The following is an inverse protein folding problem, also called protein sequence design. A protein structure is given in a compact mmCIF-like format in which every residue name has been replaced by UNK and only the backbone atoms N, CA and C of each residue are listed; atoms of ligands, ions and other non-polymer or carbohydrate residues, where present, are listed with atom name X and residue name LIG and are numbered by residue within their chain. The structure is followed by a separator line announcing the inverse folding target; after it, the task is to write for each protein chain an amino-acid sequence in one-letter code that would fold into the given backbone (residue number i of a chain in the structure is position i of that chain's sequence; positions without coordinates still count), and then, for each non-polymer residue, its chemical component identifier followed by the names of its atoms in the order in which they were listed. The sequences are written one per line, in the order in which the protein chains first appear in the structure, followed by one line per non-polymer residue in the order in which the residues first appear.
data_IF_239586559969
#
_entry.id   IF_239586559969
#
_cell.length_a   1.000
_cell.length_b   1.000
_cell.length_c   1.000
_cell.angle_alpha   90.00
_cell.angle_beta   90.00
_cell.angle_gamma   90.00
#
_symmetry.space_group_name_H-M   'P 1'
#
loop_
_entity.id
_entity.type
_entity.pdbx_description
1 polymer ?
#
# COMPACT_ATOMS: atom_id res chain seq x y z
N UNK A 1 26.05 -4.06 13.24
CA UNK A 1 24.73 -4.15 13.52
C UNK A 1 23.64 -2.48 13.31
N UNK A 2 24.71 -1.68 13.91
CA UNK A 2 23.95 -0.01 13.74
C UNK A 2 24.48 0.65 12.33
N UNK A 3 25.34 -0.03 11.84
CA UNK A 3 25.85 -0.07 10.43
C UNK A 3 25.04 -0.91 9.71
N UNK A 4 24.42 -1.95 9.48
CA UNK A 4 23.82 -2.93 8.78
C UNK A 4 22.72 -2.34 8.87
N UNK A 5 21.89 -1.51 9.57
CA UNK A 5 20.28 -1.07 9.90
C UNK A 5 20.50 0.06 9.04
N UNK A 6 21.35 0.93 9.18
CA UNK A 6 21.43 2.23 8.38
C UNK A 6 21.70 1.52 7.00
N UNK A 7 22.28 0.89 6.45
CA UNK A 7 22.81 0.59 5.19
C UNK A 7 21.40 0.07 4.90
N UNK A 8 20.29 -0.70 5.12
CA UNK A 8 19.00 -1.33 4.46
C UNK A 8 17.71 -0.39 4.53
N UNK A 9 17.57 0.76 5.43
CA UNK A 9 17.10 1.86 5.81
C UNK A 9 17.38 3.14 4.29
N UNK A 10 18.88 3.43 4.20
CA UNK A 10 19.29 4.12 3.56
C UNK A 10 19.27 3.14 1.66
N UNK A 11 19.48 1.83 1.64
CA UNK A 11 18.90 1.37 0.25
C UNK A 11 17.69 0.84 0.13
N UNK A 12 16.73 0.92 1.00
CA UNK A 12 14.91 1.20 0.50
C UNK A 12 14.87 2.46 -0.18
N UNK A 13 15.46 3.09 0.64
CA UNK A 13 14.95 4.91 -0.23
C UNK A 13 15.85 5.21 -1.23
N UNK A 14 17.12 4.87 -1.62
CA UNK A 14 17.81 5.29 -2.41
C UNK A 14 18.23 4.34 -3.83
N UNK A 15 17.10 3.37 -3.99
CA UNK A 15 17.07 2.76 -4.98
C UNK A 15 16.51 3.24 -6.34
N UNK A 16 17.78 3.45 -6.95
CA UNK A 16 17.80 4.08 -8.83
C UNK A 16 16.25 4.30 -9.05
N UNK A 17 15.95 5.42 -9.49
CA UNK A 17 14.51 6.01 -10.35
C UNK A 17 14.64 5.48 -12.16
N UNK A 18 14.02 4.29 -12.49
CA UNK A 18 13.70 4.20 -13.87
C UNK A 18 12.65 5.31 -14.16
N UNK A 19 12.86 6.55 -14.49
CA UNK A 19 11.85 7.47 -14.89
C UNK A 19 11.05 6.43 -15.74
N UNK A 20 9.61 6.49 -15.44
CA UNK A 20 8.43 6.13 -16.12
C UNK A 20 8.70 7.20 -17.54
N UNK A 21 8.97 6.81 -18.42
CA UNK A 21 8.63 7.62 -20.01
C UNK A 21 7.62 7.89 -20.21
N UNK A 22 6.50 9.26 -20.04
CA UNK A 22 5.35 9.48 -20.35
C UNK A 22 5.22 8.97 -21.62
N UNK A 23 4.05 8.54 -22.49
CA UNK A 23 4.02 8.62 -23.73
C UNK A 23 3.73 9.47 -24.50
N UNK A 24 4.80 10.16 -25.32
CA UNK A 24 4.28 11.74 -25.92
C UNK A 24 2.79 12.15 -26.34
N UNK A 25 2.04 11.00 -26.51
CA UNK A 25 0.53 11.04 -27.13
C UNK A 25 -0.45 11.46 -25.85
N UNK A 26 -0.11 10.91 -24.62
CA UNK A 26 -0.82 11.01 -23.21
C UNK A 26 -0.13 11.89 -22.72
N UNK A 27 0.65 12.89 -23.43
CA UNK A 27 0.91 14.20 -22.60
C UNK A 27 -0.28 15.15 -23.17
N UNK A 28 0.28 15.26 -24.81
CA UNK A 28 -1.11 15.71 -25.89
C UNK A 28 -2.35 15.70 -25.32
N UNK A 29 -2.59 14.22 -24.67
CA UNK A 29 -4.37 14.03 -24.73
C UNK A 29 -4.55 14.73 -23.27
N UNK A 30 -3.74 14.56 -21.92
CA UNK A 30 -3.83 15.42 -21.03
C UNK A 30 -4.01 16.93 -20.94
N UNK A 31 -3.37 17.33 -21.33
CA UNK A 31 -3.01 18.75 -21.78
C UNK A 31 -4.36 19.10 -22.10
N UNK A 32 -4.92 18.76 -23.40
CA UNK A 32 -5.85 19.08 -24.19
C UNK A 32 -7.17 18.82 -23.25
N UNK A 33 -7.71 17.75 -22.27
CA UNK A 33 -8.25 17.26 -21.38
C UNK A 33 -8.76 18.36 -20.38
N UNK A 34 -8.28 19.13 -20.30
CA UNK A 34 -8.54 20.42 -19.48
C UNK A 34 -8.94 21.56 -20.28
N UNK A 35 -9.14 21.51 -21.66
CA UNK A 35 -9.45 22.64 -22.21
C UNK A 35 -10.78 22.20 -22.40
N UNK A 36 -11.84 23.72 -22.17
CA UNK A 36 -12.96 23.89 -22.33
C UNK A 36 -13.11 23.80 -23.64
N UNK A 37 -13.52 23.17 -24.54
CA UNK A 37 -14.04 23.27 -26.07
C UNK A 37 -15.21 23.50 -26.24
N UNK A 38 -15.49 24.10 -27.33
CA UNK A 38 -17.07 24.57 -27.27
C UNK A 38 -17.57 23.15 -28.54
N UNK A 39 -18.90 22.73 -27.91
CA UNK A 39 -19.95 21.86 -28.42
C UNK A 39 -20.12 20.80 -27.18
N UNK A 40 -20.31 19.54 -27.97
CA UNK A 40 -20.44 18.50 -26.93
C UNK A 40 -19.43 17.77 -26.23
N UNK A 41 -19.61 17.64 -24.81
CA UNK A 41 -18.79 17.26 -23.54
C UNK A 41 -18.52 16.23 -23.26
N UNK A 42 -19.44 15.38 -23.73
CA UNK A 42 -19.39 14.16 -23.72
C UNK A 42 -18.59 13.11 -24.31
N UNK A 43 -16.89 12.77 -23.51
CA UNK A 43 -16.22 12.14 -24.52
C UNK A 43 -15.54 12.88 -25.32
N UNK A 44 -14.95 14.60 -25.35
CA UNK A 44 -14.81 15.18 -26.17
C UNK A 44 -13.52 14.75 -27.44
N UNK A 45 -12.58 13.89 -26.85
CA UNK A 45 -11.65 13.08 -27.42
C UNK A 45 -12.53 12.36 -28.32
N UNK A 46 -13.15 11.81 -28.44
CA UNK A 46 -14.13 11.03 -29.32
C UNK A 46 -14.84 12.10 -30.23
N UNK A 47 -16.05 12.73 -30.23
CA UNK A 47 -16.98 13.64 -30.22
C UNK A 47 -16.30 15.14 -30.90
N UNK A 48 -15.69 15.48 -30.21
CA UNK A 48 -15.43 17.31 -30.70
C UNK A 48 -14.49 17.35 -31.25
N UNK A 49 -14.68 17.76 -32.95
CA UNK A 49 -13.81 18.00 -33.75
C UNK A 49 -13.06 18.90 -33.44
N UNK A 50 -12.96 20.24 -32.96
CA UNK A 50 -12.07 20.78 -32.24
C UNK A 50 -10.72 20.01 -30.99
N UNK A 51 -11.07 19.56 -30.28
CA UNK A 51 -10.54 18.56 -29.60
C UNK A 51 -9.30 17.78 -30.31
N UNK A 52 -9.71 17.11 -31.33
CA UNK A 52 -9.45 16.15 -32.11
C UNK A 52 -8.96 16.83 -33.36
N UNK A 53 -8.58 17.81 -33.40
CA UNK A 53 -8.06 18.75 -34.37
C UNK A 53 -6.57 19.38 -33.37
N UNK A 54 -7.22 19.61 -32.47
CA UNK A 54 -6.02 19.91 -31.26
C UNK A 54 -5.13 19.12 -31.22
N UNK A 55 -5.68 17.69 -31.14
CA UNK A 55 -4.62 16.55 -30.81
C UNK A 55 -4.14 16.22 -31.91
N UNK A 56 -4.18 15.92 -32.81
CA UNK A 56 -3.29 16.19 -34.15
C UNK A 56 -2.53 17.04 -34.30
N UNK A 57 -2.78 18.28 -33.77
CA UNK A 57 -1.75 19.33 -33.68
C UNK A 57 -0.98 18.92 -32.87
N UNK A 58 -1.10 18.78 -31.40
CA UNK A 58 0.32 18.47 -30.36
C UNK A 58 0.77 17.49 -30.98
N UNK A 59 0.52 16.56 -31.51
CA UNK A 59 1.40 15.20 -31.73
C UNK A 59 2.10 15.79 -33.36
N UNK A 60 1.52 16.48 -34.02
CA UNK A 60 2.50 17.00 -35.19
C UNK A 60 3.47 17.63 -34.62
N UNK A 61 3.44 18.29 -33.73
CA UNK A 61 4.41 19.34 -33.36
C UNK A 61 4.97 18.27 -32.47
N UNK A 62 5.00 17.38 -31.22
CA UNK A 62 6.08 17.18 -30.42
C UNK A 62 5.62 15.38 -30.64
N UNK A 63 4.92 14.65 -31.58
CA UNK A 63 5.40 13.09 -31.48
C UNK A 63 5.11 12.53 -32.71
N UNK A 64 5.84 13.32 -33.98
CA UNK A 64 5.78 13.04 -35.17
C UNK A 64 5.75 11.29 -35.19
N UNK A 65 6.49 10.89 -35.30
CA UNK A 65 6.86 9.60 -34.55
C UNK A 65 5.94 8.85 -34.18
N UNK A 66 5.19 8.90 -33.37
CA UNK A 66 3.87 8.04 -32.42
C UNK A 66 2.62 8.84 -33.22
N UNK A 67 2.38 9.81 -33.68
CA UNK A 67 1.05 9.72 -34.62
C UNK A 67 0.53 8.37 -34.78
N UNK A 68 0.75 7.74 -35.96
CA UNK A 68 -0.38 6.27 -36.56
C UNK A 68 -0.76 6.00 -34.99
N UNK A 69 0.28 5.39 -34.27
CA UNK A 69 0.09 4.66 -33.15
C UNK A 69 -0.63 5.00 -32.05
N UNK A 70 -1.13 6.32 -31.82
CA UNK A 70 -1.63 7.20 -31.33
C UNK A 70 -3.31 7.16 -31.76
N UNK A 71 -3.22 7.50 -32.94
CA UNK A 71 -4.72 7.41 -33.76
C UNK A 71 -5.19 5.84 -33.42
N UNK A 72 -4.47 5.12 -33.66
CA UNK A 72 -4.96 3.48 -33.76
C UNK A 72 -5.43 3.31 -32.18
N UNK A 73 -4.49 3.57 -30.97
CA UNK A 73 -5.30 3.55 -29.86
C UNK A 73 -6.43 4.40 -29.51
N UNK A 74 -6.61 5.82 -30.21
CA UNK A 74 -7.79 6.41 -30.16
C UNK A 74 -9.04 6.09 -30.80
N UNK A 75 -9.05 5.48 -31.71
CA UNK A 75 -9.76 4.68 -33.07
C UNK A 75 -10.96 3.57 -31.91
N UNK A 76 -9.27 2.70 -31.03
CA UNK A 76 -10.05 1.71 -30.27
C UNK A 76 -11.00 2.11 -28.75
N UNK A 77 -9.90 3.34 -28.25
CA UNK A 77 -11.10 3.70 -26.98
C UNK A 77 -12.80 4.39 -27.29
N UNK A 78 -12.63 4.62 -29.08
CA UNK A 78 -13.58 5.39 -29.29
C UNK A 78 -15.12 4.32 -29.98
N UNK A 79 -14.16 3.33 -30.51
CA UNK A 79 -15.36 2.57 -30.97
C UNK A 79 -16.53 1.95 -31.16
N UNK A 80 -17.26 3.14 -29.49
CA UNK A 80 -18.56 2.76 -29.54
C UNK A 80 -18.91 4.04 -29.57
N UNK A 81 -18.43 5.06 -30.25
CA UNK A 81 -18.85 6.53 -30.60
C UNK A 81 -18.61 7.11 -32.05
N UNK A 82 -18.88 8.16 -32.66
CA UNK A 82 -18.98 8.68 -34.02
C UNK A 82 -17.61 8.45 -34.85
N UNK A 83 -17.62 8.39 -35.93
CA UNK A 83 -16.53 8.26 -36.81
C UNK A 83 -15.17 9.19 -36.49
N UNK A 84 -14.22 9.17 -35.80
CA UNK A 84 -13.12 9.59 -35.69
C UNK A 84 -12.78 10.18 -37.14
N UNK A 85 -12.03 11.03 -37.89
CA UNK A 85 -11.25 11.47 -39.25
C UNK A 85 -10.53 10.51 -39.55
N UNK A 86 -10.12 10.36 -40.27
CA UNK A 86 -8.96 9.84 -41.12
C UNK A 86 -7.81 10.53 -40.91
N UNK A 87 -6.39 10.70 -40.24
CA UNK A 87 -5.29 10.86 -39.96
C UNK A 87 -4.81 11.74 -40.95
N UNK A 88 -4.76 10.92 -42.22
CA UNK A 88 -4.73 11.64 -43.74
C UNK A 88 -5.81 13.14 -44.08
N UNK A 89 -6.91 13.12 -43.71
CA UNK A 89 -8.03 14.01 -43.73
C UNK A 89 -7.96 15.26 -43.11
N UNK A 90 -6.75 15.25 -42.36
CA UNK A 90 -7.19 16.18 -41.03
C UNK A 90 -5.88 16.98 -41.67
N UNK A 91 -6.20 17.72 -42.52
CA UNK A 91 -4.84 18.95 -42.68
C UNK A 91 -5.59 19.98 -41.93
N UNK A 92 -3.94 20.23 -40.92
CA UNK A 92 -3.94 21.27 -39.92
C UNK A 92 -2.88 22.27 -39.96
N UNK A 93 -2.77 23.31 -40.24
CA UNK A 93 -1.87 24.58 -40.26
C UNK A 93 -1.43 24.56 -39.12
N UNK A 94 -0.36 24.07 -38.08
CA UNK A 94 0.17 24.07 -37.19
C UNK A 94 1.02 25.52 -36.72
N UNK A 95 1.09 26.10 -38.07
CA UNK A 95 1.22 27.58 -37.46
C UNK A 95 0.55 28.57 -37.51
N UNK A 96 -0.45 28.24 -37.94
CA UNK A 96 -1.85 29.03 -38.18
C UNK A 96 -2.48 28.85 -36.98
N UNK A 97 -2.66 27.87 -36.15
CA UNK A 97 -3.77 27.22 -34.84
C UNK A 97 -3.18 28.76 -33.53
N UNK A 98 -4.09 29.13 -32.92
CA UNK A 98 -3.83 30.19 -31.83
C UNK A 98 -3.06 29.04 -30.52
N UNK A 99 -2.51 29.71 -29.70
CA UNK A 99 -1.42 28.49 -29.19
C UNK A 99 -2.48 29.18 -27.28
N UNK A 100 -2.19 27.56 -26.78
CA UNK A 100 -2.83 27.83 -25.61
C UNK A 100 -2.33 27.85 -24.67
N UNK A 101 -2.02 28.23 -23.34
CA UNK A 101 -1.27 28.40 -22.22
C UNK A 101 -1.57 27.96 -21.04
N UNK A 102 -0.87 27.67 -20.09
CA UNK A 102 -1.26 26.86 -18.56
C UNK A 102 -2.32 27.93 -17.88
N UNK A 103 -1.74 29.55 -18.31
CA UNK A 103 -2.99 30.36 -17.94
C UNK A 103 -4.06 30.57 -18.51
N UNK A 104 -4.85 29.98 -19.59
CA UNK A 104 -5.94 29.47 -20.35
C UNK A 104 -6.47 28.69 -19.74
N UNK A 105 -5.86 27.84 -19.06
CA UNK A 105 -6.47 26.81 -18.68
C UNK A 105 -7.01 27.32 -17.32
N UNK A 106 -7.15 27.97 -16.69
CA UNK A 106 -7.51 28.58 -15.23
C UNK A 106 -8.68 29.55 -15.58
N UNK A 107 -8.41 30.49 -16.30
CA UNK A 107 -10.09 30.76 -16.92
C UNK A 107 -11.23 30.32 -17.11
N UNK A 108 -10.67 28.90 -17.72
CA UNK A 108 -11.97 28.32 -18.00
C UNK A 108 -13.05 28.31 -19.04
N UNK A 109 -12.52 29.64 -19.85
CA UNK A 109 -13.35 30.03 -21.02
C UNK A 109 -12.98 29.10 -22.16
N UNK A 110 -14.82 29.10 -23.10
CA UNK A 110 -14.60 28.40 -24.01
C UNK A 110 -14.24 28.42 -25.23
N UNK A 111 -13.66 27.34 -25.37
CA UNK A 111 -12.55 27.52 -27.18
C UNK A 111 -13.36 27.33 -28.40
N UNK A 112 -13.32 28.20 -29.00
CA UNK A 112 -14.76 28.24 -30.13
C UNK A 112 -13.26 27.79 -31.61
N UNK A 113 -12.09 27.50 -31.57
CA UNK A 113 -11.49 26.94 -32.74
C UNK A 113 -10.22 26.37 -32.39
N UNK A 114 -9.50 25.01 -33.14
CA UNK A 114 -9.12 24.76 -32.85
C UNK A 114 -7.69 25.14 -32.37
N UNK A 115 -6.80 25.02 -31.20
CA UNK A 115 -5.73 25.30 -30.97
C UNK A 115 -4.21 24.38 -30.83
N UNK A 116 -2.90 24.67 -30.73
CA UNK A 116 -1.86 24.06 -30.47
C UNK A 116 -1.78 24.77 -29.02
N UNK A 117 -0.68 23.27 -28.50
CA UNK A 117 0.12 23.70 -27.09
C UNK A 117 1.03 24.08 -27.26
N UNK A 118 1.20 25.74 -26.60
CA UNK A 118 2.46 26.26 -26.07
C UNK A 118 3.11 25.38 -25.45
N UNK A 119 4.65 25.28 -25.81
CA UNK A 119 5.71 24.26 -25.29
C UNK A 119 5.62 24.39 -23.62
N UNK A 120 5.38 25.54 -22.99
CA UNK A 120 5.34 25.31 -21.52
C UNK A 120 4.27 24.65 -20.81
N UNK A 121 3.45 24.68 -21.79
CA UNK A 121 1.83 23.76 -21.00
C UNK A 121 2.55 21.89 -21.48
N UNK A 122 2.83 21.86 -23.02
CA UNK A 122 3.05 20.43 -23.24
C UNK A 122 3.98 19.96 -22.13
N UNK A 123 5.39 20.59 -21.94
CA UNK A 123 6.43 20.21 -21.25
C UNK A 123 5.63 19.82 -19.59
N UNK A 124 4.64 21.16 -18.81
CA UNK A 124 3.82 20.67 -17.55
C UNK A 124 3.02 19.62 -17.57
N UNK A 125 2.61 19.12 -19.10
CA UNK A 125 1.54 18.12 -18.97
C UNK A 125 2.47 16.64 -18.77
N UNK A 126 3.67 16.58 -19.51
CA UNK A 126 4.34 15.79 -19.47
C UNK A 126 5.10 15.64 -18.22
N UNK A 127 5.05 16.24 -17.39
CA UNK A 127 5.70 16.93 -15.73
C UNK A 127 4.71 16.13 -14.90
N UNK A 128 3.47 16.94 -15.35
CA UNK A 128 2.03 15.97 -14.62
C UNK A 128 2.06 14.47 -14.66
N UNK A 129 2.23 14.00 -15.97
CA UNK A 129 2.01 12.44 -16.32
C UNK A 129 3.15 11.95 -15.65
N UNK A 130 4.42 12.21 -15.91
CA UNK A 130 5.43 11.38 -15.51
C UNK A 130 5.33 11.54 -13.98
N UNK A 131 5.51 12.58 -13.41
CA UNK A 131 5.56 12.78 -11.66
C UNK A 131 4.66 11.29 -11.12
N UNK A 132 3.38 11.78 -11.73
CA UNK A 132 1.91 10.32 -11.57
C UNK A 132 2.71 9.36 -11.54
N UNK A 133 3.15 8.68 -12.70
CA UNK A 133 3.61 7.49 -12.82
C UNK A 133 4.88 7.35 -12.04
N UNK A 134 5.53 7.80 -11.86
CA UNK A 134 6.80 7.83 -11.13
C UNK A 134 6.20 7.55 -9.30
N UNK A 135 5.09 8.52 -9.10
CA UNK A 135 4.56 8.06 -7.73
C UNK A 135 3.58 6.92 -7.89
N UNK A 136 3.10 6.12 -8.58
CA UNK A 136 2.66 4.71 -8.78
C UNK A 136 4.11 3.84 -8.17
N UNK A 137 4.70 4.16 -9.48
CA UNK A 137 5.80 2.81 -8.92
C UNK A 137 6.83 2.99 -7.96
N UNK A 138 6.81 4.15 -7.28
CA UNK A 138 7.37 4.11 -6.09
C UNK A 138 6.64 3.81 -4.69
N UNK A 139 5.59 3.66 -5.16
CA UNK A 139 4.14 3.61 -4.41
C UNK A 139 4.39 1.27 -3.99
N UNK A 140 4.38 1.25 -5.38
CA UNK A 140 4.48 -0.70 -5.09
C UNK A 140 5.97 -0.72 -4.68
N UNK A 141 6.86 -0.25 -5.17
CA UNK A 141 8.33 -0.70 -4.98
C UNK A 141 8.57 -0.65 -2.89
N UNK A 142 7.54 0.56 -2.44
CA UNK A 142 7.65 1.10 -0.75
C UNK A 142 6.59 -0.63 -0.57
N UNK A 143 5.39 -0.55 -0.99
CA UNK A 143 5.11 -1.94 -0.64
C UNK A 143 5.98 -2.98 -0.55
N UNK A 144 6.70 -3.46 -1.51
CA UNK A 144 7.51 -4.28 -1.42
C UNK A 144 8.45 -4.62 -0.45
N UNK A 145 9.02 -3.30 0.07
CA UNK A 145 10.18 -3.02 0.96
C UNK A 145 9.71 -3.51 2.34
N UNK A 146 8.42 -3.36 2.48
CA UNK A 146 7.78 -4.21 3.71
C UNK A 146 7.74 -5.68 3.81
N UNK A 147 7.54 -6.09 2.84
CA UNK A 147 7.54 -7.56 2.71
C UNK A 147 9.19 -8.23 2.87
N UNK A 148 10.09 -7.67 2.05
CA UNK A 148 11.53 -7.78 2.06
C UNK A 148 11.94 -7.51 3.46
N UNK A 149 11.75 -6.31 4.51
CA UNK A 149 11.73 -6.03 5.62
C UNK A 149 11.91 -7.35 6.27
N UNK A 150 10.47 -8.09 6.35
CA UNK A 150 9.93 -8.68 7.51
C UNK A 150 10.84 -10.28 6.75
N UNK A 151 10.94 -10.63 5.56
CA UNK A 151 11.26 -12.02 4.84
C UNK A 151 12.98 -11.84 5.53
N UNK A 152 13.45 -11.16 4.93
CA UNK A 152 14.90 -10.60 5.70
C UNK A 152 15.29 -11.22 7.39
N UNK A 153 13.95 -10.19 8.02
CA UNK A 153 14.34 -10.47 9.62
C UNK A 153 13.94 -12.00 10.01
N UNK A 154 13.21 -12.44 9.06
CA UNK A 154 13.13 -14.04 9.33
C UNK A 154 13.96 -15.12 9.20
N UNK A 155 14.70 -14.26 7.60
CA UNK A 155 15.96 -15.36 7.49
C UNK A 155 17.01 -15.03 7.87
N UNK A 156 16.88 -13.87 8.88
CA UNK A 156 18.50 -13.58 9.74
C UNK A 156 17.89 -14.97 10.53
N UNK A 157 17.01 -14.91 11.35
CA UNK A 157 16.36 -15.67 12.51
C UNK A 157 16.35 -16.99 12.43
N UNK A 158 16.13 -17.59 11.07
CA UNK A 158 16.20 -19.04 10.27
C UNK A 158 17.92 -19.13 10.73
N UNK A 159 18.52 -18.41 9.63
CA UNK A 159 20.10 -18.52 9.90
C UNK A 159 20.85 -18.86 11.37
N UNK A 160 20.06 -18.23 12.50
CA UNK A 160 20.72 -18.05 13.52
C UNK A 160 20.21 -19.62 14.09
N UNK A 161 19.12 -19.75 13.94
CA UNK A 161 18.65 -20.99 14.32
C UNK A 161 18.85 -22.44 13.81
N UNK A 162 19.52 -22.50 12.23
CA UNK A 162 20.26 -23.34 11.93
C UNK A 162 21.59 -23.57 12.42
N UNK A 163 22.19 -22.20 13.09
CA UNK A 163 23.73 -22.09 13.26
C UNK A 163 23.41 -22.82 15.00
N UNK A 164 22.85 -22.46 15.48
CA UNK A 164 22.23 -22.95 17.27
C UNK A 164 22.35 -24.37 16.59
N UNK A 165 21.85 -24.80 15.97
CA UNK A 165 21.22 -26.50 15.44
C UNK A 165 22.39 -27.23 15.39
N UNK A 166 23.33 -26.54 14.06
CA UNK A 166 24.48 -26.99 14.20
C UNK A 166 25.46 -26.99 15.33
N UNK A 167 25.66 -25.92 15.65
CA UNK A 167 26.88 -25.98 17.01
C UNK A 167 26.27 -27.30 17.68
N UNK A 168 25.11 -27.39 17.85
CA UNK A 168 24.52 -28.73 19.04
C UNK A 168 24.87 -29.67 18.60
N UNK A 169 24.60 -30.12 16.88
CA UNK A 169 25.07 -31.46 16.58
C UNK A 169 25.94 -31.28 16.37
N UNK A 170 27.17 -30.83 16.07
CA UNK A 170 28.66 -30.63 15.23
C UNK A 170 29.61 -30.04 16.24
N UNK A 171 29.77 -30.44 17.91
CA UNK A 171 30.76 -29.58 18.58
C UNK A 171 31.96 -29.41 18.19
N UNK A 172 32.27 -29.87 17.49
CA UNK A 172 34.28 -30.14 16.56
C UNK A 172 34.03 -28.80 15.83
N UNK A 173 32.71 -28.38 15.14
CA UNK A 173 32.60 -26.82 14.45
C UNK A 173 32.90 -25.89 15.37
N UNK A 174 32.07 -25.69 16.93
CA UNK A 174 31.97 -24.84 17.38
C UNK A 174 33.16 -24.34 18.30
N UNK A 175 34.20 -25.17 18.33
CA UNK A 175 35.67 -25.45 18.88
C UNK A 175 36.23 -24.19 18.68
N UNK A 176 36.11 -23.40 17.25
CA UNK A 176 37.09 -21.95 17.19
C UNK A 176 36.62 -21.27 18.51
N UNK A 177 37.42 -21.05 18.98
CA UNK A 177 37.18 -20.15 20.35
C UNK A 177 36.70 -18.52 20.03
N UNK A 178 36.82 -17.91 19.17
CA UNK A 178 36.47 -16.91 18.26
C UNK A 178 35.01 -16.73 18.22
N UNK A 179 34.75 -17.91 17.70
CA UNK A 179 33.14 -18.17 16.97
C UNK A 179 32.19 -18.13 18.39
N UNK A 180 32.53 -18.69 20.08
CA UNK A 180 32.05 -19.00 20.61
C UNK A 180 31.80 -17.79 21.55
N UNK A 181 33.24 -16.86 21.43
CA UNK A 181 33.60 -15.62 22.19
C UNK A 181 32.30 -14.57 21.00
N UNK A 182 32.36 -14.28 19.75
CA UNK A 182 31.31 -13.67 19.30
C UNK A 182 29.75 -13.67 19.75
N UNK A 183 29.46 -15.30 19.55
CA UNK A 183 27.91 -15.68 20.08
C UNK A 183 27.55 -15.59 21.69
N UNK A 184 28.08 -15.68 22.29
CA UNK A 184 28.16 -15.31 23.59
C UNK A 184 27.91 -13.88 24.18
N UNK A 185 28.69 -13.17 23.03
CA UNK A 185 29.06 -11.62 22.99
C UNK A 185 27.49 -11.13 22.82
N UNK A 186 27.05 -11.69 21.53
CA UNK A 186 25.82 -11.73 20.43
C UNK A 186 24.42 -11.72 21.62
N UNK A 187 24.81 -12.71 22.33
CA UNK A 187 23.75 -13.27 23.18
C UNK A 187 23.33 -12.71 24.05
N UNK A 188 24.89 -12.03 24.81
CA UNK A 188 24.68 -11.35 26.07
C UNK A 188 24.30 -10.06 26.16
N UNK A 189 24.75 -9.40 24.83
CA UNK A 189 24.41 -7.62 24.49
C UNK A 189 23.11 -7.67 24.01
N UNK A 190 22.33 -8.36 22.71
CA UNK A 190 21.61 -8.55 21.75
C UNK A 190 20.23 -9.01 22.22
N UNK A 191 20.44 -10.13 21.56
CA UNK A 191 19.01 -11.28 22.10
C UNK A 191 18.47 -11.70 23.29
N UNK A 192 19.11 -11.84 23.97
CA UNK A 192 18.84 -12.29 25.64
C UNK A 192 18.30 -10.77 25.96
N UNK A 193 19.23 -9.42 26.44
CA UNK A 193 18.82 -8.52 27.69
C UNK A 193 17.31 -7.87 27.48
N UNK A 194 16.69 -7.59 28.25
CA UNK A 194 15.71 -6.69 28.50
C UNK A 194 15.56 -5.28 27.98
N UNK A 195 14.33 -5.07 26.94
CA UNK A 195 14.64 -3.46 26.41
C UNK A 195 14.61 -2.29 27.64
N UNK A 196 14.26 -2.77 28.87
CA UNK A 196 14.00 -1.58 29.75
C UNK A 196 14.12 -2.42 31.24
N UNK A 197 14.63 -2.20 32.34
CA UNK A 197 14.45 -3.40 33.37
C UNK A 197 15.00 -4.28 33.68
N UNK A 198 14.72 -5.19 34.62
CA UNK A 198 15.19 -6.10 34.62
C UNK A 198 14.44 -7.86 34.24
N UNK A 199 13.65 -7.45 33.69
CA UNK A 199 12.79 -8.68 33.14
C UNK A 199 12.71 -8.63 31.55
N UNK A 200 12.78 -9.96 30.81
CA UNK A 200 12.91 -10.01 29.53
C UNK A 200 11.36 -9.67 28.86
N UNK A 201 10.28 -9.91 29.46
CA UNK A 201 9.28 -9.06 28.72
C UNK A 201 8.28 -8.33 30.21
N UNK A 202 8.09 -7.28 29.82
CA UNK A 202 7.62 -6.09 30.84
C UNK A 202 6.48 -5.13 31.31
N UNK A 203 5.23 -5.75 31.18
CA UNK A 203 4.10 -4.85 31.31
C UNK A 203 4.77 -3.13 31.83
N UNK A 204 4.66 -2.66 30.96
CA UNK A 204 4.16 -0.99 31.51
C UNK A 204 3.29 -0.31 31.36
N UNK A 205 1.95 -0.25 31.96
CA UNK A 205 0.98 0.18 31.70
C UNK A 205 -0.40 -0.06 30.57
N UNK A 206 -0.54 0.21 29.60
CA UNK A 206 -1.28 -0.20 28.76
C UNK A 206 -0.12 -1.39 27.46
N UNK A 207 1.07 -1.54 27.75
CA UNK A 207 1.70 -2.44 26.99
C UNK A 207 2.61 -2.94 27.42
N UNK A 208 2.79 -4.57 26.42
CA UNK A 208 3.62 -4.93 26.85
C UNK A 208 5.07 -4.87 25.93
N UNK A 209 5.93 -5.03 26.58
CA UNK A 209 7.39 -4.28 26.01
C UNK A 209 7.93 -5.88 25.41
N UNK A 210 8.19 -6.16 24.12
CA UNK A 210 8.78 -7.35 23.92
C UNK A 210 10.68 -6.92 24.50
N UNK A 211 11.60 -8.60 24.62
CA UNK A 211 12.80 -8.39 24.66
C UNK A 211 13.56 -7.31 23.62
N UNK A 212 14.69 -7.40 23.93
CA UNK A 212 15.19 -5.99 23.42
C UNK A 212 15.25 -6.13 21.64
N UNK A 213 15.81 -7.66 20.99
CA UNK A 213 15.41 -7.89 19.62
C UNK A 213 14.45 -7.65 18.96
N UNK A 214 13.10 -7.81 19.61
CA UNK A 214 11.86 -7.77 19.37
C UNK A 214 11.54 -6.57 19.20
N UNK A 215 11.74 -5.36 20.22
CA UNK A 215 11.69 -4.03 20.29
C UNK A 215 12.39 -3.11 19.39
N UNK A 216 13.58 -3.58 19.10
CA UNK A 216 14.92 -3.61 17.59
C UNK A 216 14.14 -3.41 16.14
N UNK A 217 13.88 -5.01 16.62
CA UNK A 217 12.86 -4.78 15.19
C UNK A 217 11.60 -3.93 14.42
N UNK A 218 10.90 -4.14 15.82
CA UNK A 218 9.20 -3.05 15.84
C UNK A 218 9.95 -2.14 15.59
N UNK A 219 10.87 -1.18 16.17
CA UNK A 219 11.61 0.67 16.30
C UNK A 219 11.79 0.44 14.59
N UNK A 220 12.70 -0.50 14.46
CA UNK A 220 13.20 -0.58 12.79
C UNK A 220 11.87 -0.64 11.72
N UNK A 221 10.68 -1.25 11.93
CA UNK A 221 9.71 -1.37 11.12
C UNK A 221 8.92 -0.35 11.47
N UNK A 222 8.48 0.68 12.45
CA UNK A 222 8.07 1.58 13.10
C UNK A 222 8.87 2.47 12.13
N UNK A 223 9.76 2.93 12.62
CA UNK A 223 11.19 3.57 11.66
C UNK A 223 10.80 3.93 9.92
N UNK A 224 11.05 2.54 9.68
CA UNK A 224 10.60 2.15 8.09
C UNK A 224 9.39 2.49 7.62
N UNK A 225 8.41 2.43 8.02
CA UNK A 225 6.76 2.62 7.86
C UNK A 225 6.89 4.26 7.72
N UNK A 226 7.31 4.59 8.62
CA UNK A 226 7.03 6.39 8.84
C UNK A 226 8.18 7.22 7.86
N UNK A 227 9.19 6.19 7.63
CA UNK A 227 9.91 7.29 6.33
C UNK A 227 9.68 6.72 5.10
N UNK A 228 8.94 5.91 4.39
CA UNK A 228 8.32 5.64 3.57
C UNK A 228 6.86 6.36 3.13
N UNK A 229 6.43 6.71 4.62
CA UNK A 229 5.47 7.44 4.66
C UNK A 229 5.39 8.99 3.98
N UNK A 230 6.42 9.84 4.11
CA UNK A 230 7.20 10.85 4.26
C UNK A 230 7.90 11.13 3.15
N UNK A 231 8.72 9.91 2.28
CA UNK A 231 9.50 10.44 1.13
C UNK A 231 9.25 10.55 -0.17
N UNK A 232 9.76 10.72 -1.01
CA UNK A 232 9.51 10.58 -2.33
C UNK A 232 8.29 11.19 -3.14
N UNK A 233 8.10 12.21 -2.68
CA UNK A 233 7.19 13.47 -3.30
C UNK A 233 7.58 14.21 -4.14
N UNK A 234 7.14 14.39 -5.24
CA UNK A 234 7.56 14.92 -6.05
C UNK A 234 6.37 16.02 -6.48
N UNK A 235 6.13 17.45 -5.78
CA UNK A 235 5.14 18.02 -5.64
C UNK A 235 5.58 19.63 -6.48
N UNK A 236 4.77 20.01 -7.28
CA UNK A 236 5.31 21.22 -8.07
C UNK A 236 4.24 22.50 -8.13
N UNK A 237 4.38 23.46 -8.43
CA UNK A 237 3.49 24.56 -9.01
C UNK A 237 3.11 23.85 -10.42
N UNK A 238 1.48 24.35 -10.34
CA UNK A 238 0.73 24.90 -11.98
C UNK A 238 0.85 23.06 -12.20
N UNK A 239 0.74 21.88 -11.55
CA UNK A 239 0.41 20.84 -12.03
C UNK A 239 -1.28 20.87 -12.63
N UNK A 240 -1.22 19.88 -13.64
CA UNK A 240 -2.78 19.83 -14.56
C UNK A 240 -3.82 19.52 -13.58
N UNK A 241 -3.47 18.15 -13.04
CA UNK A 241 -4.46 17.44 -12.34
C UNK A 241 -4.68 18.03 -10.84
N UNK A 242 -3.94 18.70 -10.09
CA UNK A 242 -3.90 18.88 -9.09
C UNK A 242 -3.22 20.61 -9.09
N UNK A 243 -3.74 21.93 -9.27
CA UNK A 243 -2.83 22.97 -9.02
C UNK A 243 -2.59 23.84 -7.65
N UNK A 244 -3.29 23.17 -6.66
CA UNK A 244 -2.95 23.18 -5.42
C UNK A 244 -1.88 22.46 -4.90
N UNK A 245 -0.80 23.27 -4.30
CA UNK A 245 0.01 22.37 -3.08
C UNK A 245 -0.47 21.44 -2.01
N UNK A 246 -0.61 21.92 -1.18
CA UNK A 246 -1.64 20.70 -0.63
C UNK A 246 -2.73 19.96 -0.64
N UNK A 247 -3.30 20.16 -2.31
CA UNK A 247 -4.33 19.09 -2.83
C UNK A 247 -3.34 18.27 -2.90
N UNK A 248 -2.24 18.66 -3.60
CA UNK A 248 -0.99 17.55 -4.11
C UNK A 248 -0.41 16.46 -3.09
N UNK A 249 -0.02 16.92 -1.71
CA UNK A 249 0.65 16.72 -0.63
C UNK A 249 -0.18 15.72 -0.18
N UNK A 250 -1.67 16.07 0.48
CA UNK A 250 -2.87 15.43 0.77
C UNK A 250 -3.32 14.29 -0.20
N UNK A 251 -3.11 14.49 -1.41
CA UNK A 251 -3.14 13.48 -2.62
C UNK A 251 -2.19 12.36 -2.30
N UNK A 252 -0.93 12.70 -2.39
CA UNK A 252 0.10 11.71 -2.52
C UNK A 252 0.56 10.89 -1.24
N UNK A 253 0.06 11.44 0.17
CA UNK A 253 -0.42 11.00 1.64
C UNK A 253 -1.09 9.94 1.90
N UNK A 254 -2.30 10.28 0.99
CA UNK A 254 -3.68 9.63 1.18
C UNK A 254 -3.01 8.36 0.10
N UNK A 255 -2.66 8.34 -0.94
CA UNK A 255 -2.56 7.35 -2.00
C UNK A 255 -0.69 6.48 -1.28
N UNK A 256 0.17 6.48 -0.78
CA UNK A 256 0.88 6.01 0.08
C UNK A 256 0.90 5.63 1.19
N UNK A 257 0.11 5.60 2.28
CA UNK A 257 -0.59 5.32 3.59
C UNK A 257 -1.73 4.36 2.85
N UNK A 258 -2.18 4.36 1.88
CA UNK A 258 -3.26 3.43 1.72
C UNK A 258 -2.52 2.29 0.76
N UNK A 259 -1.26 1.80 0.04
CA UNK A 259 -0.40 1.78 -0.48
C UNK A 259 0.45 0.36 0.82
N UNK A 260 0.91 1.42 1.60
CA UNK A 260 1.54 0.49 2.99
C UNK A 260 0.52 -0.03 3.70
N UNK A 261 -0.57 0.31 4.31
CA UNK A 261 -1.73 -0.31 4.70
C UNK A 261 -2.12 -1.88 3.80
N UNK A 262 -2.24 -1.34 2.85
CA UNK A 262 -2.55 -3.15 1.69
C UNK A 262 -1.46 -3.97 1.99
N UNK A 263 -0.39 -3.67 1.77
CA UNK A 263 1.09 -4.12 2.04
C UNK A 263 1.41 -4.90 3.56
N UNK A 264 0.81 -3.90 4.36
CA UNK A 264 0.84 -4.26 5.75
C UNK A 264 0.05 -5.37 6.42
N UNK A 265 -1.13 -5.51 5.37
CA UNK A 265 -2.24 -6.54 5.61
C UNK A 265 -2.11 -7.85 5.95
N UNK A 266 -1.39 -8.18 4.83
CA UNK A 266 -0.78 -9.72 4.69
C UNK A 266 -0.06 -10.05 6.02
N UNK A 267 0.93 -9.37 6.06
CA UNK A 267 1.92 -9.70 7.78
C UNK A 267 1.21 -9.90 8.29
N UNK A 268 -0.06 -8.38 9.03
CA UNK A 268 -0.99 -8.61 10.31
C UNK A 268 -1.64 -10.07 10.00
N UNK A 269 -2.15 -10.58 9.36
CA UNK A 269 -2.87 -11.42 9.00
C UNK A 269 -2.67 -12.44 9.28
N UNK A 270 -0.97 -12.84 8.69
CA UNK A 270 0.08 -13.97 8.86
C UNK A 270 0.60 -14.19 10.20
N UNK A 271 1.05 -13.12 11.01
CA UNK A 271 1.63 -13.36 12.36
C UNK A 271 0.36 -13.31 13.09
N UNK A 272 -0.71 -13.59 12.60
CA UNK A 272 -2.18 -13.74 14.05
C UNK A 272 -2.29 -15.37 14.06
N UNK A 273 -1.57 -16.10 12.78
CA UNK A 273 -2.15 -17.60 12.45
C UNK A 273 -1.66 -18.21 14.34
N UNK A 274 -2.35 -19.40 14.95
CA UNK A 274 -1.49 -20.06 15.80
C UNK A 274 -0.75 -21.25 14.75
N UNK A 275 -1.28 -21.92 13.72
CA UNK A 275 -0.78 -23.21 12.73
C UNK A 275 0.17 -22.24 11.73
N UNK A 276 1.35 -21.18 12.35
CA UNK A 276 1.71 -20.36 11.50
C UNK A 276 3.41 -21.71 11.41
N UNK A 277 3.44 -21.72 9.84
CA UNK A 277 4.97 -22.28 9.53
C UNK A 277 6.07 -21.37 9.48
N UNK A 278 6.09 -20.63 9.66
CA UNK A 278 6.59 -19.31 9.73
C UNK A 278 7.50 -19.52 11.30
N UNK A 279 6.57 -20.12 12.34
CA UNK A 279 7.28 -20.56 13.93
C UNK A 279 8.13 -21.99 13.67
N UNK A 280 8.09 -22.83 12.50
CA UNK A 280 9.18 -23.91 12.36
C UNK A 280 10.47 -23.64 11.77
N UNK A 281 10.24 -22.39 10.88
CA UNK A 281 11.46 -21.83 9.91
C UNK A 281 12.20 -20.98 11.03
N UNK A 282 11.66 -20.01 11.52
CA UNK A 282 12.19 -19.21 12.35
C UNK A 282 12.61 -19.50 13.86
N UNK A 283 12.07 -20.25 14.31
CA UNK A 283 12.05 -20.68 15.75
C UNK A 283 11.21 -19.91 16.98
N UNK A 284 10.42 -18.90 16.29
CA UNK A 284 9.56 -18.10 16.95
C UNK A 284 8.48 -18.76 17.56
N UNK A 285 8.55 -18.51 19.02
CA UNK A 285 6.59 -18.78 19.41
C UNK A 285 5.78 -17.73 19.15
N UNK A 286 4.33 -18.21 19.15
CA UNK A 286 3.29 -17.88 19.55
C UNK A 286 3.20 -16.43 19.65
N UNK A 287 3.74 -16.35 20.86
CA UNK A 287 4.06 -15.22 21.60
C UNK A 287 5.02 -13.85 20.72
N UNK A 288 6.07 -13.84 20.10
CA UNK A 288 6.70 -13.46 19.42
C UNK A 288 6.03 -12.60 18.30
N UNK A 289 4.90 -14.03 17.55
CA UNK A 289 4.59 -13.76 16.49
C UNK A 289 3.29 -12.46 16.50
N UNK A 290 2.76 -12.83 17.95
CA UNK A 290 1.71 -12.15 18.26
C UNK A 290 2.11 -11.00 18.65
N UNK A 291 2.99 -10.42 18.99
CA UNK A 291 3.90 -9.20 19.68
C UNK A 291 4.08 -8.29 18.45
N UNK A 292 4.36 -8.90 17.31
CA UNK A 292 4.24 -8.57 16.03
C UNK A 292 3.33 -8.18 15.51
N UNK A 293 2.29 -8.79 15.46
CA UNK A 293 1.09 -8.73 14.99
C UNK A 293 0.19 -7.38 15.59
N UNK A 294 0.38 -7.19 17.05
CA UNK A 294 -0.08 -6.00 17.68
C UNK A 294 0.79 -4.82 17.05
N UNK A 295 1.87 -4.88 17.12
CA UNK A 295 2.74 -3.89 16.74
C UNK A 295 2.24 -3.07 15.08
N UNK A 296 2.03 -4.19 13.97
CA UNK A 296 1.67 -3.63 12.68
C UNK A 296 0.35 -3.45 12.65
N UNK A 297 -0.69 -3.86 13.63
CA UNK A 297 -1.67 -3.27 13.82
C UNK A 297 -2.13 -2.08 14.21
N UNK A 298 -1.09 -1.57 15.08
CA UNK A 298 -1.45 0.05 15.33
C UNK A 298 -0.18 0.64 14.45
N UNK A 299 0.41 0.48 13.15
CA UNK A 299 0.89 1.09 12.13
C UNK A 299 -0.31 1.21 11.45
N UNK A 300 -0.78 0.00 11.22
CA UNK A 300 -2.03 0.16 10.00
C UNK A 300 -3.01 1.07 10.56
N UNK A 301 -3.71 1.19 12.03
CA UNK A 301 -4.37 1.85 12.33
C UNK A 301 -4.03 3.46 12.41
N UNK A 302 -2.45 3.34 12.68
CA UNK A 302 -1.86 5.48 12.31
C UNK A 302 -2.14 5.70 10.97
N UNK A 303 -1.72 4.54 10.00
CA UNK A 303 -1.61 4.68 8.55
C UNK A 303 -3.04 5.15 7.99
N UNK A 304 -4.19 4.38 8.71
CA UNK A 304 -5.53 4.58 8.34
C UNK A 304 -6.55 5.61 8.23
N UNK A 305 -5.90 6.17 9.69
CA UNK A 305 -6.37 7.80 10.15
C UNK A 305 -5.72 8.55 9.34
N UNK A 306 -4.45 8.67 9.10
CA UNK A 306 -3.61 9.49 8.04
C UNK A 306 -4.72 9.54 6.57
N UNK A 307 -4.44 8.44 6.14
CA UNK A 307 -5.23 7.81 5.03
C UNK A 307 -6.40 8.62 4.99
N UNK A 308 -7.32 8.56 5.70
CA UNK A 308 -8.79 9.00 6.02
C UNK A 308 -8.56 10.89 5.78
N UNK A 309 -7.77 11.50 7.09
CA UNK A 309 -7.77 12.61 6.95
C UNK A 309 -7.02 13.50 5.34
N UNK A 310 -5.57 12.32 5.01
CA UNK A 310 -5.02 13.10 3.75
C UNK A 310 -6.24 12.73 2.80
N UNK A 311 -7.35 11.84 2.11
CA UNK A 311 -8.32 11.97 1.16
C UNK A 311 -8.98 13.16 1.45
N UNK A 312 -10.04 13.43 2.63
CA UNK A 312 -10.63 14.21 3.31
C UNK A 312 -10.17 15.77 2.88
N UNK A 313 -8.81 16.19 3.69
CA UNK A 313 -8.19 17.69 3.02
C UNK A 313 -7.75 17.67 1.45
N UNK A 314 -7.87 16.40 0.53
CA UNK A 314 -7.71 16.54 -0.62
C UNK A 314 -9.35 16.55 -1.39
N UNK A 315 -10.01 16.34 -1.08
CA UNK A 315 -11.14 17.03 -1.55
C UNK A 315 -11.37 17.90 -1.26
N UNK A 316 -11.51 18.36 -0.06
CA UNK A 316 -11.81 19.80 0.69
C UNK A 316 -10.78 21.02 -0.68
N UNK A 317 -9.34 20.98 -0.35
CA UNK A 317 -8.63 21.73 -1.24
C UNK A 317 -9.05 21.49 -2.97
N UNK A 318 -9.99 20.45 -3.37
CA UNK A 318 -10.22 20.43 -4.64
C UNK A 318 -11.17 20.97 -5.01
N UNK A 319 -12.43 21.11 -4.08
CA UNK A 319 -13.94 21.95 -4.48
C UNK A 319 -14.59 22.09 -3.38
N UNK A 320 -14.00 22.36 -1.50
CA UNK A 320 -14.39 22.32 -0.49
C UNK A 320 -15.60 21.55 -0.22
N UNK A 321 -16.22 21.86 1.31
CA UNK A 321 -17.20 20.88 1.72
C UNK A 321 -18.45 20.27 0.41
N UNK A 322 -18.13 20.85 -0.67
CA UNK A 322 -19.34 20.46 -1.44
C UNK A 322 -19.14 19.09 -2.03
N UNK A 323 -17.43 19.36 -2.71
CA UNK A 323 -16.73 18.41 -2.87
C UNK A 323 -16.41 16.98 -1.87
N UNK A 324 -16.40 17.19 -0.50
CA UNK A 324 -16.41 16.22 0.17
C UNK A 324 -17.32 15.33 0.53
N UNK A 325 -18.75 16.82 0.89
CA UNK A 325 -19.80 16.35 1.11
C UNK A 325 -20.18 14.80 0.10
N UNK A 326 -19.76 15.04 -1.82
CA UNK A 326 -20.44 14.37 -2.37
C UNK A 326 -19.85 13.19 -2.68
N UNK A 327 -18.59 12.65 -1.56
CA UNK A 327 -18.35 11.14 -1.56
C UNK A 327 -19.00 10.30 -0.55
N UNK A 328 -19.47 11.01 0.64
CA UNK A 328 -20.82 9.94 1.11
C UNK A 328 -21.41 9.63 0.63
N UNK A 329 -22.46 9.63 -0.26
CA UNK A 329 -23.08 8.74 -1.20
C UNK A 329 -22.45 7.43 -1.52
N UNK A 330 -21.12 7.73 -1.77
CA UNK A 330 -20.45 7.12 -2.71
C UNK A 330 -20.04 5.59 -1.50
N UNK A 331 -20.32 4.40 -2.09
CA UNK A 331 -20.03 2.95 -1.45
C UNK A 331 -18.50 2.81 -0.81
N UNK A 332 -17.91 2.91 -1.67
CA UNK A 332 -16.53 3.19 -1.25
C UNK A 332 -15.76 4.18 0.27
N UNK A 333 -16.72 4.86 0.56
CA UNK A 333 -16.09 6.40 1.44
C UNK A 333 -16.73 5.54 2.51
N UNK A 334 -17.85 5.29 2.74
CA UNK A 334 -18.46 4.81 4.23
C UNK A 334 -17.95 3.78 4.56
N UNK A 335 -18.04 2.55 3.84
CA UNK A 335 -17.22 1.11 4.07
C UNK A 335 -15.71 1.63 4.54
N UNK A 336 -15.08 2.60 3.70
CA UNK A 336 -13.77 2.85 4.59
C UNK A 336 -13.63 3.90 5.85
N UNK A 337 -14.74 4.45 6.06
CA UNK A 337 -15.12 4.36 7.55
C UNK A 337 -15.36 3.03 8.69
N UNK A 338 -16.43 2.39 7.92
CA UNK A 338 -16.85 1.12 8.91
C UNK A 338 -15.58 0.82 9.20
N UNK A 339 -14.49 0.12 8.23
CA UNK A 339 -13.04 -0.38 8.45
C UNK A 339 -12.35 0.43 9.21
N UNK A 340 -12.38 1.63 9.23
CA UNK A 340 -11.70 2.75 10.17
C UNK A 340 -12.08 2.21 12.07
N UNK A 341 -13.75 2.61 11.94
CA UNK A 341 -14.11 2.00 13.36
C UNK A 341 -13.78 0.29 13.71
N UNK A 342 -14.33 -0.47 12.88
CA UNK A 342 -14.21 -1.56 13.70
C UNK A 342 -12.68 -1.76 13.97
N UNK A 343 -11.51 -1.38 12.92
CA UNK A 343 -10.09 -1.72 13.50
C UNK A 343 -9.60 -0.78 14.49
N UNK A 344 -10.56 0.56 14.99
CA UNK A 344 -10.06 1.23 16.36
C UNK A 344 -10.90 0.72 17.15
N UNK A 345 -12.01 0.03 17.26
CA UNK A 345 -12.55 -0.86 18.20
C UNK A 345 -11.69 -2.45 18.25
N UNK A 346 -11.20 -2.70 17.50
CA UNK A 346 -10.73 -3.95 17.63
C UNK A 346 -9.23 -3.73 18.47
N UNK A 347 -8.81 -2.74 18.08
CA UNK A 347 -7.26 -2.26 18.59
C UNK A 347 -7.55 -1.67 19.69
N UNK A 348 -8.28 -0.71 21.00
CA UNK A 348 -9.24 -0.33 21.75
C UNK A 348 -9.24 -1.93 22.61
N UNK A 349 -9.85 -2.50 22.37
CA UNK A 349 -10.21 -3.44 23.19
C UNK A 349 -9.57 -4.75 23.27
N UNK A 350 -8.57 -4.61 22.39
CA UNK A 350 -7.01 -5.16 22.67
C UNK A 350 -6.02 -4.74 23.71
N UNK A 351 -6.04 -3.85 24.43
CA UNK A 351 -5.07 -3.03 25.50
C UNK A 351 -5.29 -4.01 26.53
N UNK A 352 -4.24 -4.31 27.21
CA UNK A 352 -3.88 -4.98 28.18
C UNK A 352 -4.49 -5.34 29.05
N UNK A 353 -4.98 -4.48 29.86
CA UNK A 353 -6.13 -4.57 31.37
C UNK A 353 -7.56 -5.24 30.85
N UNK A 354 -7.80 -4.46 29.92
CA UNK A 354 -9.49 -5.37 28.95
C UNK A 354 -9.13 -6.73 28.67
N UNK A 355 -7.57 -6.80 28.17
CA UNK A 355 -8.13 -8.57 27.13
C UNK A 355 -7.81 -9.27 28.26
N UNK A 356 -6.92 -8.94 29.74
CA UNK A 356 -6.55 -9.53 30.53
C UNK A 356 -8.08 -10.31 31.73
N UNK A 357 -9.03 -9.03 31.72
CA UNK A 357 -10.15 -8.87 32.46
C UNK A 357 -11.11 -9.51 31.96
N UNK A 358 -11.47 -9.21 30.26
CA UNK A 358 -12.43 -9.89 29.60
C UNK A 358 -12.49 -10.86 28.91
N UNK A 359 -11.17 -11.53 28.64
CA UNK A 359 -11.05 -12.57 27.61
C UNK A 359 -11.90 -13.10 26.56
N UNK A 360 -12.45 -13.66 26.98
CA UNK A 360 -13.42 -14.35 26.15
C UNK A 360 -14.38 -13.19 25.45
N UNK A 361 -14.88 -12.41 25.67
CA UNK A 361 -15.41 -11.17 25.17
C UNK A 361 -14.49 -10.72 24.34
N UNK A 362 -13.93 -10.47 24.54
CA UNK A 362 -12.21 -9.86 23.74
C UNK A 362 -11.89 -10.45 22.75
N UNK A 363 -11.70 -11.67 22.91
CA UNK A 363 -11.42 -12.94 21.60
C UNK A 363 -12.59 -12.56 20.88
N UNK A 364 -14.04 -12.74 20.97
CA UNK A 364 -15.37 -13.22 20.44
C UNK A 364 -15.62 -11.88 19.68
N UNK A 365 -15.70 -10.51 20.25
CA UNK A 365 -15.85 -9.24 20.02
C UNK A 365 -14.25 -9.08 18.75
N UNK A 366 -13.31 -9.65 18.86
CA UNK A 366 -11.91 -9.42 18.22
C UNK A 366 -12.47 -10.03 17.06
N UNK A 367 -12.84 -11.00 16.68
CA UNK A 367 -13.45 -11.93 15.43
C UNK A 367 -14.23 -11.46 14.90
N UNK A 368 -15.20 -10.73 15.21
CA UNK A 368 -16.42 -10.38 14.68
C UNK A 368 -15.78 -8.88 14.00
N UNK A 369 -14.82 -8.21 14.95
CA UNK A 369 -14.66 -6.88 14.29
C UNK A 369 -13.69 -7.15 13.23
N UNK A 370 -13.02 -8.40 13.45
CA UNK A 370 -11.79 -8.57 11.96
C UNK A 370 -12.14 -8.83 11.31
N UNK A 371 -13.44 -9.34 10.81
CA UNK A 371 -14.23 -9.68 9.86
C UNK A 371 -14.82 -8.69 9.51
N UNK A 372 -15.56 -7.40 10.30
CA UNK A 372 -16.28 -6.31 9.46
C UNK A 372 -15.15 -5.73 8.64
N UNK A 373 -13.72 -5.47 9.93
CA UNK A 373 -12.61 -4.97 9.24
C UNK A 373 -12.34 -5.46 7.42
N UNK A 374 -12.04 -6.71 7.68
CA UNK A 374 -11.90 -7.13 6.10
C UNK A 374 -12.68 -7.06 5.35
N UNK A 375 -14.49 -6.61 5.38
CA UNK A 375 -15.78 -6.62 4.66
C UNK A 375 -15.61 -5.46 4.36
N UNK A 376 -15.55 -4.34 5.54
CA UNK A 376 -15.02 -3.19 4.65
C UNK A 376 -14.00 -2.55 4.41
N UNK A 377 -12.86 -3.26 4.07
CA UNK A 377 -11.91 -3.15 2.88
C UNK A 377 -12.64 -3.83 1.85
N UNK A 378 -12.92 -4.52 1.97
CA UNK A 378 -13.16 -5.22 0.36
C UNK A 378 -14.03 -4.41 -0.08
N UNK A 379 -15.06 -3.66 0.50
CA UNK A 379 -16.04 -3.07 -0.31
C UNK A 379 -15.47 -1.25 -0.72
N UNK A 380 -14.12 -1.07 -0.01
CA UNK A 380 -13.80 0.07 -0.02
C UNK A 380 -12.58 0.22 -1.26
N UNK A 381 -12.03 -1.02 -1.05
CA UNK A 381 -11.10 -1.35 -2.39
C UNK A 381 -11.85 -1.48 -3.45
N UNK A 382 -13.10 -2.08 -3.69
CA UNK A 382 -13.71 -2.69 -5.24
C UNK A 382 -13.74 -2.05 -6.30
N UNK A 383 -13.46 -0.57 -6.04
CA UNK A 383 -13.66 0.48 -6.97
C UNK A 383 -12.45 0.89 -7.45
N UNK A 384 -11.41 0.04 -7.21
CA UNK A 384 -9.84 0.34 -7.56
C UNK A 384 -9.52 -0.73 -8.62
N UNK A 385 -10.60 -1.19 -9.03
CA UNK A 385 -10.22 -2.43 -10.79
C UNK A 385 -9.34 -3.44 -10.35
N UNK A 386 -9.44 -4.22 -9.27
CA UNK A 386 -8.43 -4.96 -8.26
C UNK A 386 -6.71 -4.68 -8.65
N UNK A 387 -6.75 -3.52 -8.46
CA UNK A 387 -5.54 -3.10 -8.21
C UNK A 387 -4.65 -3.56 -6.95
N UNK A 388 -5.53 -3.70 -5.97
CA UNK A 388 -5.06 -4.55 -4.74
C UNK A 388 -5.56 -5.93 -3.74
N UNK A 389 -5.64 -6.60 -5.01
CA UNK A 389 -6.44 -8.19 -4.88
C UNK A 389 -5.34 -8.72 -4.60
N UNK A 390 -3.73 -8.32 -5.13
CA UNK A 390 -2.87 -9.11 -4.61
C UNK A 390 -2.37 -8.86 -2.87
N UNK A 391 -3.16 -7.76 -2.59
CA UNK A 391 -2.79 -7.78 -1.14
C UNK A 391 -3.73 -8.21 -0.43
N UNK A 392 -4.86 -8.05 -0.92
CA UNK A 392 -5.99 -8.18 0.27
C UNK A 392 -6.53 -9.82 0.30
N UNK A 393 -6.42 -11.00 -1.05
CA UNK A 393 -6.56 -12.28 -1.06
C UNK A 393 -5.93 -12.95 0.22
N UNK A 394 -4.69 -12.73 0.00
CA UNK A 394 -3.65 -13.32 0.81
C UNK A 394 -4.41 -13.27 2.15
N UNK A 395 -4.86 -12.04 2.36
CA UNK A 395 -5.31 -12.04 4.10
C UNK A 395 -6.45 -13.06 4.44
N UNK A 396 -7.31 -13.36 3.34
CA UNK A 396 -8.74 -14.12 3.14
C UNK A 396 -8.47 -15.64 3.55
N UNK A 397 -6.91 -15.83 2.55
CA UNK A 397 -6.37 -17.46 2.40
C UNK A 397 -5.88 -17.11 3.73
N UNK A 398 -5.20 -16.69 4.06
CA UNK A 398 -4.52 -16.93 5.52
C UNK A 398 -5.36 -17.05 6.37
N UNK A 399 -6.19 -16.54 6.54
CA UNK A 399 -7.49 -16.83 7.63
C UNK A 399 -7.87 -18.03 7.75
N UNK A 400 -8.88 -17.99 6.82
CA UNK A 400 -9.57 -19.08 6.05
C UNK A 400 -8.69 -20.74 6.54
N UNK A 401 -7.24 -20.54 5.72
CA UNK A 401 -6.52 -21.83 6.13
C UNK A 401 -6.23 -21.58 7.56
N UNK A 402 -6.17 -21.05 8.68
CA UNK A 402 -5.77 -21.30 9.93
C UNK A 402 -7.36 -21.84 10.40
N UNK A 403 -8.20 -20.86 10.50
CA UNK A 403 -9.74 -21.56 10.74
C UNK A 403 -10.14 -23.05 10.24
N UNK A 404 -9.55 -23.45 9.06
CA UNK A 404 -9.97 -24.68 8.43
C UNK A 404 -8.97 -26.31 9.48
N UNK A 405 -7.54 -25.76 9.49
CA UNK A 405 -6.66 -26.20 10.00
C UNK A 405 -7.51 -26.87 11.78
N UNK A 406 -7.88 -25.85 12.28
CA UNK A 406 -8.15 -25.97 14.29
C UNK A 406 -9.62 -26.77 13.70
N UNK A 407 -10.36 -26.50 12.75
CA UNK A 407 -11.76 -27.18 12.71
C UNK A 407 -11.40 -28.97 12.35
N UNK A 408 -10.40 -28.84 11.21
CA UNK A 408 -10.00 -30.18 11.42
C UNK A 408 -9.48 -31.24 12.04
N UNK A 409 -8.87 -30.42 13.04
CA UNK A 409 -7.88 -30.26 14.22
C UNK A 409 -8.58 -31.25 15.60
N UNK A 410 -9.74 -30.17 15.83
CA UNK A 410 -10.93 -30.22 16.60
C UNK A 410 -11.88 -31.95 16.30
N UNK A 411 -11.89 -32.02 14.91
CA UNK A 411 -12.60 -33.18 14.22
C UNK A 411 -11.89 -34.26 14.52
N UNK A 412 -10.99 -34.29 14.09
CA UNK A 412 -9.92 -35.69 14.09
C UNK A 412 -9.51 -36.15 15.68
N UNK A 413 -9.34 -35.09 16.61
CA UNK A 413 -9.54 -35.66 18.06
C UNK A 413 -10.70 -36.06 18.88
N UNK A 414 -11.30 -35.69 18.09
CA UNK A 414 -13.06 -35.80 18.61
C UNK A 414 -13.56 -37.79 18.04
N UNK A 415 -13.14 -37.38 16.76
CA UNK A 415 -13.04 -38.82 16.25
C UNK A 415 -12.45 -39.85 16.51
N UNK A 416 -11.06 -39.60 16.73
CA UNK A 416 -9.76 -40.46 17.72
C UNK A 416 -10.76 -40.59 18.93
N UNK A 417 -11.26 -40.08 20.10
CA UNK A 417 -11.91 -40.33 21.49
C UNK A 417 -12.65 -40.83 20.93
N UNK A 418 -14.03 -40.77 20.05
CA UNK A 418 -15.24 -41.77 20.28
C UNK A 418 -14.53 -43.31 19.41
N UNK A 419 -13.37 -43.25 18.87
CA UNK A 419 -13.01 -44.46 18.32
C UNK A 419 -12.36 -45.44 19.46
N UNK A 420 -11.69 -44.27 20.32
CA UNK A 420 -10.66 -45.08 21.75
C UNK A 420 -11.90 -45.27 22.74
N UNK A 421 -12.70 -44.59 23.21
CA UNK A 421 -14.31 -44.86 23.97
C UNK A 421 -14.99 -46.50 23.44
N UNK A 422 -14.95 -46.70 22.13
CA UNK A 422 -15.31 -48.15 21.13
C UNK A 422 -14.71 -49.10 21.93
N UNK A 423 -13.71 -48.98 22.21
CA UNK A 423 -12.87 -50.00 22.30
C UNK A 423 -12.64 -50.19 23.83
N UNK A 424 -12.49 -49.34 24.50
CA UNK A 424 -12.58 -49.86 25.85
C UNK A 424 -14.17 -50.29 26.59
N UNK A 425 -14.26 -51.66 26.95
CA UNK A 425 -15.33 -52.06 27.93
C UNK A 425 -15.60 -51.54 28.58
N UNK A 426 -17.03 -51.45 28.95
CA UNK A 426 -17.09 -50.81 30.60
C UNK A 426 -16.70 -51.20 31.78
N UNK A 427 -15.39 -50.44 32.66
CA UNK A 427 -14.51 -51.10 33.79
C UNK A 427 -16.18 -51.60 34.64
N UNK A 428 -15.71 -52.85 35.29
CA UNK A 428 -17.22 -53.23 35.92
C UNK A 428 -17.24 -52.90 37.55
#
# INVERSE_FOLDING_TARGET
MKSFFYSFLILAVTWPFAASTALCPSACESALSYVVFSGNATKQQCTNQLHIVSYYSCLRQYCPGEAVEAYTALKKTCKSTAAIPTIANVTVDVDGLAKITAKDLYKKAPVKQPVTLEESLYLLSVRTITSAAAQDEINVRYGHAMYGFWALTILVSSLMKLWEFLTTKYPRVAQKGWVNKASTKLRQHVTIPALAGKRTAENIGWCTVPPRLQSLVIIAFIALNLALCVSGYDVFPGNLKRPSIPNQVSRLIGRRTGVLIMANLPLMWTFAMRNNILSWISGWTFATFSSFHRWIARVVMAELVAHAVAYSLSDYYSGGLKKYYAQWPQEYWWWGVVSIIAGSFATASAIYPIRQRFYDAFLLGHIVLAMLFLVGTWFHIKKQDNEFDMYFWPCVAVWAFDRALRLGRVLVLNCRRHILLRIRPPWP
#
